data_IF_685590444620
#
_entry.id   IF_685590444620
#
_cell.length_a   1.000
_cell.length_b   1.000
_cell.length_c   1.000
_cell.angle_alpha   90.00
_cell.angle_beta   90.00
_cell.angle_gamma   90.00
#
_symmetry.space_group_name_H-M   'P 1'
#
loop_
_entity.id
_entity.type
_entity.pdbx_description
1 polymer ?
#
# COMPACT_ATOMS: atom_id res chain seq x y z
N UNK A 1 90.83 35.81 38.76
CA UNK A 1 90.63 35.33 40.02
C UNK A 1 89.50 34.26 40.07
N UNK A 2 89.22 33.15 39.37
CA UNK A 2 88.07 32.54 39.89
C UNK A 2 87.34 32.65 41.33
N UNK A 3 86.31 32.60 41.76
CA UNK A 3 85.91 31.42 42.52
C UNK A 3 84.34 30.84 42.14
N UNK A 4 84.53 29.54 41.95
CA UNK A 4 83.25 28.67 42.05
C UNK A 4 81.64 29.09 43.29
N UNK A 5 80.98 28.90 43.33
CA UNK A 5 79.73 28.89 43.84
C UNK A 5 78.69 28.58 43.10
N UNK A 6 77.68 27.26 43.53
CA UNK A 6 76.54 26.95 43.33
C UNK A 6 75.69 27.49 44.26
N UNK A 7 74.60 27.74 43.46
CA UNK A 7 73.16 28.36 43.65
C UNK A 7 72.18 27.68 42.97
N UNK A 8 71.94 27.16 43.84
CA UNK A 8 70.24 26.42 43.32
C UNK A 8 69.36 27.12 43.00
N UNK A 9 68.14 27.13 41.94
CA UNK A 9 67.04 27.87 41.55
C UNK A 9 66.60 27.13 40.89
N UNK A 10 65.67 26.69 41.60
CA UNK A 10 64.53 25.72 41.35
C UNK A 10 63.77 26.39 39.88
N UNK A 11 63.51 25.05 39.24
CA UNK A 11 62.75 25.25 37.62
C UNK A 11 61.38 24.94 38.27
N UNK A 12 60.22 26.21 38.12
CA UNK A 12 59.16 26.42 37.64
C UNK A 12 58.83 25.38 36.22
N UNK A 13 58.55 24.57 37.08
CA UNK A 13 57.74 23.97 35.47
C UNK A 13 56.30 24.82 35.44
N UNK A 14 56.16 25.59 34.39
CA UNK A 14 54.87 25.54 34.15
C UNK A 14 53.98 25.02 33.27
N UNK A 15 53.27 24.41 33.64
CA UNK A 15 52.74 22.95 33.29
C UNK A 15 51.59 24.03 32.47
N UNK A 16 51.83 24.19 31.16
CA UNK A 16 50.80 25.07 30.50
C UNK A 16 49.69 23.38 29.91
N UNK A 17 48.71 23.36 30.68
CA UNK A 17 47.59 22.93 30.68
C UNK A 17 46.66 23.52 29.03
N UNK A 18 47.35 23.19 27.66
CA UNK A 18 46.32 23.42 26.90
C UNK A 18 45.11 22.50 27.08
N UNK A 19 44.08 23.29 27.25
CA UNK A 19 42.84 22.92 27.36
C UNK A 19 42.25 23.03 25.34
N UNK A 20 42.81 21.40 25.46
CA UNK A 20 42.05 21.36 23.98
C UNK A 20 40.33 20.86 24.55
N UNK A 21 39.62 22.54 23.25
CA UNK A 21 38.25 22.50 23.36
C UNK A 21 37.86 20.76 22.81
N UNK A 22 37.84 19.94 23.08
CA UNK A 22 36.83 19.27 22.28
C UNK A 22 35.20 20.29 21.95
N UNK A 23 35.44 20.11 20.30
CA UNK A 23 34.05 20.51 20.19
C UNK A 23 32.97 19.63 21.01
N UNK A 24 31.45 19.91 21.32
CA UNK A 24 30.61 19.33 21.48
C UNK A 24 30.38 18.21 20.42
N UNK A 25 30.46 17.19 20.57
CA UNK A 25 29.92 16.28 18.98
C UNK A 25 28.26 16.05 19.40
N UNK A 26 28.22 16.97 18.40
CA UNK A 26 27.11 17.53 17.86
C UNK A 26 26.27 16.37 17.21
N UNK A 27 25.58 15.99 18.26
CA UNK A 27 25.17 14.70 17.19
C UNK A 27 24.16 15.36 16.34
N UNK A 28 24.46 14.66 15.11
CA UNK A 28 23.66 14.68 14.08
C UNK A 28 21.82 14.36 14.02
N UNK A 29 20.72 15.68 14.21
CA UNK A 29 19.35 15.12 14.62
C UNK A 29 19.15 14.02 14.33
N UNK A 30 18.81 12.80 14.44
CA UNK A 30 18.23 11.35 14.38
C UNK A 30 17.19 11.61 13.30
N UNK A 31 17.43 11.58 12.13
CA UNK A 31 16.26 11.54 11.01
C UNK A 31 15.47 10.05 11.39
N UNK A 32 14.35 10.81 12.14
CA UNK A 32 13.56 9.26 12.55
C UNK A 32 13.03 8.61 11.64
N UNK A 33 13.47 7.75 11.09
CA UNK A 33 13.08 6.67 10.08
C UNK A 33 11.80 6.53 10.19
N UNK A 34 11.24 7.13 8.91
CA UNK A 34 9.38 7.42 8.76
C UNK A 34 8.99 5.42 8.13
N UNK A 35 7.66 5.40 8.53
CA UNK A 35 6.79 4.34 8.94
C UNK A 35 7.03 3.49 7.23
N UNK A 36 6.70 4.24 6.41
CA UNK A 36 7.55 3.85 4.84
C UNK A 36 9.05 3.14 4.75
N UNK A 37 9.57 3.86 4.98
CA UNK A 37 11.38 2.99 5.27
C UNK A 37 11.55 2.18 5.91
N UNK A 38 10.54 2.01 7.07
CA UNK A 38 11.18 0.53 7.79
C UNK A 38 10.47 -0.24 7.27
N UNK A 39 9.00 -0.01 6.55
CA UNK A 39 8.43 -1.37 6.52
C UNK A 39 8.88 -1.55 4.83
N UNK A 40 9.86 -0.41 4.04
CA UNK A 40 9.97 -1.13 2.54
C UNK A 40 11.43 -1.53 3.01
N UNK A 41 11.97 -1.10 4.17
CA UNK A 41 13.19 -1.73 4.10
C UNK A 41 13.08 -3.55 4.18
N UNK A 42 11.99 -3.82 5.37
CA UNK A 42 11.33 -5.04 5.14
C UNK A 42 11.15 -5.54 4.52
N UNK A 43 10.65 -5.43 3.39
CA UNK A 43 9.98 -5.40 2.16
C UNK A 43 11.19 -6.38 1.10
N UNK A 44 12.06 -5.37 1.25
CA UNK A 44 13.29 -5.64 -0.02
C UNK A 44 13.64 -6.69 0.97
N UNK A 45 14.51 -7.00 2.17
CA UNK A 45 15.10 -7.90 2.62
C UNK A 45 14.07 -9.28 2.32
N UNK A 46 12.76 -9.55 2.60
CA UNK A 46 12.09 -10.35 2.54
C UNK A 46 11.64 -10.78 1.17
N UNK A 47 11.89 -9.71 0.06
CA UNK A 47 11.37 -9.69 -1.30
C UNK A 47 12.86 -10.96 -2.01
N UNK A 48 13.88 -10.73 -1.55
CA UNK A 48 14.84 -11.03 -1.57
C UNK A 48 15.55 -12.64 -1.18
N UNK A 49 14.95 -12.87 0.64
CA UNK A 49 14.88 -14.22 0.78
C UNK A 49 14.17 -14.81 -0.10
N UNK A 50 13.00 -14.68 -0.30
CA UNK A 50 12.11 -15.38 -0.89
C UNK A 50 12.33 -15.77 -2.30
N UNK A 51 13.56 -14.94 -3.51
CA UNK A 51 13.90 -15.11 -4.48
C UNK A 51 12.90 -14.41 -5.54
N UNK A 52 11.86 -13.47 -4.27
CA UNK A 52 11.12 -12.54 -5.60
C UNK A 52 10.88 -11.11 -5.80
N UNK A 53 10.67 -10.56 -7.03
CA UNK A 53 10.65 -8.96 -7.41
C UNK A 53 10.09 -8.37 -6.09
N UNK A 54 11.03 -6.93 -5.63
CA UNK A 54 10.73 -6.54 -4.74
C UNK A 54 9.52 -5.31 -5.27
N UNK A 55 9.31 -5.10 -6.11
CA UNK A 55 8.22 -4.45 -7.02
C UNK A 55 6.75 -5.40 -6.60
N UNK A 56 6.90 -6.58 -6.78
CA UNK A 56 5.98 -7.46 -6.88
C UNK A 56 5.27 -7.56 -5.19
N UNK A 57 6.02 -7.79 -3.89
CA UNK A 57 5.89 -7.93 -3.10
C UNK A 57 5.53 -6.45 -2.51
N UNK A 58 6.02 -5.62 -2.64
CA UNK A 58 5.72 -4.11 -2.28
C UNK A 58 3.88 -4.14 -3.32
N UNK A 59 3.57 -4.46 -4.07
CA UNK A 59 2.53 -4.22 -4.82
C UNK A 59 1.64 -5.28 -3.83
N UNK A 60 1.77 -6.37 -3.70
CA UNK A 60 1.41 -7.51 -2.59
C UNK A 60 0.79 -6.71 -1.15
N UNK A 61 1.82 -6.06 -0.49
CA UNK A 61 1.64 -5.90 1.01
C UNK A 61 0.87 -4.06 0.76
N UNK A 62 0.91 -3.13 -0.08
CA UNK A 62 0.15 -2.06 -0.64
C UNK A 62 -1.14 -2.81 -1.22
N UNK A 63 -1.63 -3.75 -1.82
CA UNK A 63 -3.08 -4.31 -2.54
C UNK A 63 -3.73 -4.18 -1.04
N UNK A 64 -3.12 -4.81 -0.38
CA UNK A 64 -3.79 -5.72 0.88
C UNK A 64 -3.82 -4.42 2.05
N UNK A 65 -3.27 -3.65 2.44
CA UNK A 65 -3.71 -3.03 3.61
C UNK A 65 -3.04 -1.00 3.53
N UNK A 66 -2.35 -0.77 2.55
CA UNK A 66 -2.03 0.00 2.22
C UNK A 66 -0.72 0.59 2.62
N UNK A 67 0.19 -0.46 3.63
CA UNK A 67 0.82 -0.65 4.74
C UNK A 67 0.71 -0.01 6.27
N UNK A 68 -1.27 -0.58 6.50
CA UNK A 68 -1.26 -0.30 7.44
C UNK A 68 -1.49 -1.86 8.70
N UNK A 69 -0.72 -1.44 9.64
CA UNK A 69 -0.55 -2.81 10.27
C UNK A 69 -1.33 -2.76 11.45
N UNK A 70 -2.30 -2.12 11.38
CA UNK A 70 -3.57 -2.06 12.82
C UNK A 70 -5.22 -2.51 11.85
N UNK A 71 -4.90 -3.56 10.76
CA UNK A 71 -6.32 -3.27 9.94
C UNK A 71 -6.81 -4.27 9.95
N UNK A 72 -8.11 -5.03 10.39
CA UNK A 72 -8.96 -6.19 10.33
C UNK A 72 -10.16 -6.06 8.80
N UNK A 73 -9.95 -6.69 8.10
CA UNK A 73 -10.84 -7.10 6.68
C UNK A 73 -12.50 -7.36 7.34
N UNK A 74 -13.60 -7.07 6.67
CA UNK A 74 -14.75 -7.62 7.21
C UNK A 74 -15.10 -9.55 7.18
N UNK A 75 -14.11 -9.57 6.53
CA UNK A 75 -13.89 -11.32 6.19
C UNK A 75 -12.85 -12.06 7.23
N UNK A 76 -12.25 -11.05 8.14
CA UNK A 76 -11.52 -11.43 8.77
C UNK A 76 -10.23 -11.42 9.23
N UNK A 77 -9.81 -10.32 7.68
CA UNK A 77 -8.07 -10.67 7.03
C UNK A 77 -7.39 -9.44 8.31
N UNK A 78 -5.96 -10.32 8.36
CA UNK A 78 -5.39 -9.69 9.63
C UNK A 78 -4.11 -8.92 9.40
N UNK A 79 -4.09 -7.18 9.63
CA UNK A 79 -3.04 -6.61 9.93
C UNK A 79 -2.07 -6.30 8.54
N UNK A 80 -0.87 -6.25 8.06
CA UNK A 80 -0.48 -5.69 6.99
C UNK A 80 -0.35 -6.27 5.55
N UNK A 81 -0.32 -7.56 5.76
CA UNK A 81 -0.28 -8.44 4.68
C UNK A 81 -1.76 -9.42 4.49
N UNK A 82 -2.91 -8.85 5.53
CA UNK A 82 -4.20 -9.52 5.46
C UNK A 82 -3.53 -11.02 5.74
N UNK A 83 -3.53 -11.64 6.79
CA UNK A 83 -3.23 -13.09 6.79
C UNK A 83 -5.06 -13.33 7.29
N UNK A 84 -5.77 -14.49 6.21
CA UNK A 84 -6.76 -15.11 7.28
C UNK A 84 -6.10 -16.24 8.87
N UNK A 85 -7.15 -15.91 10.11
CA UNK A 85 -5.91 -16.41 10.89
C UNK A 85 -6.25 -17.91 10.91
N UNK A 86 -6.85 -18.62 9.94
CA UNK A 86 -6.01 -20.39 9.52
C UNK A 86 -4.73 -19.88 8.58
N UNK A 87 -4.79 -19.49 7.74
CA UNK A 87 -3.18 -19.08 6.98
C UNK A 87 -2.08 -18.46 8.01
N UNK A 88 -2.48 -18.22 9.10
CA UNK A 88 -1.08 -17.17 9.54
C UNK A 88 -1.06 -17.95 10.81
N UNK A 89 -1.64 -18.98 11.11
CA UNK A 89 -1.88 -20.17 12.38
C UNK A 89 -1.00 -21.17 11.38
N UNK A 90 -1.46 -21.80 10.23
CA UNK A 90 -0.71 -22.90 9.42
C UNK A 90 0.42 -22.33 8.84
N UNK A 91 1.28 -21.30 8.77
CA UNK A 91 2.17 -20.88 8.44
C UNK A 91 3.07 -20.28 9.70
N UNK A 92 2.81 -20.38 10.94
CA UNK A 92 3.28 -19.87 12.12
C UNK A 92 3.70 -18.50 11.81
N UNK A 93 2.69 -17.75 11.69
CA UNK A 93 2.65 -16.51 12.30
C UNK A 93 2.00 -16.25 13.57
N UNK A 94 2.54 -15.49 14.48
CA UNK A 94 2.64 -15.62 15.88
C UNK A 94 1.61 -14.28 15.55
N UNK A 95 2.27 -13.05 15.48
CA UNK A 95 1.30 -11.81 15.18
C UNK A 95 0.81 -11.36 13.62
N UNK A 96 -0.13 -11.49 13.09
CA UNK A 96 -0.32 -10.61 12.06
C UNK A 96 -0.33 -8.99 11.92
N UNK A 97 -0.66 -8.50 13.05
CA UNK A 97 -0.29 -6.88 13.18
C UNK A 97 0.89 -6.33 13.29
N UNK A 98 1.81 -7.03 13.03
CA UNK A 98 3.47 -7.15 13.37
C UNK A 98 3.64 -7.37 12.21
N UNK A 99 4.17 -5.66 11.83
CA UNK A 99 4.80 -6.05 10.41
C UNK A 99 6.35 -6.66 10.24
N UNK A 100 7.07 -6.67 10.91
CA UNK A 100 8.44 -7.31 11.47
C UNK A 100 8.35 -8.88 11.33
N UNK A 101 6.83 -9.35 11.77
CA UNK A 101 6.49 -10.85 11.63
C UNK A 101 5.74 -10.86 10.45
N UNK A 102 4.75 -10.32 10.25
CA UNK A 102 4.15 -10.07 8.98
C UNK A 102 4.73 -10.18 7.41
N UNK A 103 5.53 -9.08 6.83
CA UNK A 103 6.06 -8.93 6.38
C UNK A 103 6.90 -10.37 5.32
N UNK A 104 7.82 -11.02 6.08
CA UNK A 104 8.71 -11.78 5.63
C UNK A 104 7.84 -13.19 5.59
N UNK A 105 6.77 -13.54 6.64
CA UNK A 105 5.89 -14.66 5.92
C UNK A 105 5.07 -14.29 4.95
N UNK A 106 4.74 -13.59 4.19
CA UNK A 106 4.23 -13.19 2.89
C UNK A 106 4.78 -13.29 2.17
N UNK A 107 5.96 -13.25 2.30
CA UNK A 107 6.98 -12.58 1.38
C UNK A 107 7.45 -14.48 1.20
N UNK A 108 7.51 -15.19 2.38
CA UNK A 108 7.90 -16.60 2.07
C UNK A 108 6.71 -17.43 1.84
N UNK A 109 5.56 -17.35 2.09
CA UNK A 109 4.48 -17.52 1.63
C UNK A 109 3.93 -17.92 -0.23
N UNK A 110 4.15 -16.10 -0.25
CA UNK A 110 3.76 -15.53 -1.91
C UNK A 110 5.52 -16.75 -2.63
N UNK A 111 6.12 -17.02 -2.38
CA UNK A 111 7.84 -17.63 -2.54
C UNK A 111 7.30 -19.24 -2.94
N UNK A 112 6.25 -19.92 -1.94
CA UNK A 112 5.82 -20.90 -1.79
C UNK A 112 4.79 -21.48 -2.85
N UNK A 113 4.02 -20.32 -2.71
CA UNK A 113 3.06 -20.63 -3.85
C UNK A 113 3.71 -19.84 -5.24
N UNK A 114 4.56 -19.49 -5.85
CA UNK A 114 5.08 -19.66 -6.77
C UNK A 114 5.81 -20.64 -7.06
N UNK A 115 6.45 -21.66 -6.26
CA UNK A 115 7.22 -22.50 -6.29
C UNK A 115 5.76 -24.08 -6.87
N UNK A 116 4.38 -23.79 -6.21
CA UNK A 116 3.43 -24.58 -6.40
C UNK A 116 3.02 -24.74 -7.70
N UNK A 117 2.75 -22.99 -8.34
CA UNK A 117 2.30 -22.74 -9.03
C UNK A 117 3.25 -22.18 -10.25
N UNK A 118 4.05 -22.59 -10.52
CA UNK A 118 5.09 -22.05 -11.23
C UNK A 118 5.55 -20.79 -12.10
N UNK A 119 4.52 -19.65 -11.11
CA UNK A 119 4.43 -18.14 -11.69
C UNK A 119 4.01 -17.02 -10.82
N UNK A 120 4.31 -15.91 -10.33
CA UNK A 120 3.92 -15.28 -9.33
C UNK A 120 2.68 -14.34 -9.89
N UNK A 121 2.35 -14.59 -10.88
CA UNK A 121 0.98 -14.20 -11.10
C UNK A 121 -0.28 -15.14 -11.06
N UNK A 122 0.03 -16.36 -10.73
CA UNK A 122 -0.87 -17.13 -9.85
C UNK A 122 -0.33 -17.49 -9.18
N UNK A 123 0.48 -17.38 -7.99
CA UNK A 123 0.71 -17.14 -7.01
C UNK A 123 0.34 -16.05 -6.54
N UNK A 124 -0.18 -15.19 -6.63
CA UNK A 124 -0.96 -13.63 -6.28
C UNK A 124 -2.14 -13.92 -6.37
N UNK A 125 -2.57 -14.56 -7.54
CA UNK A 125 -4.34 -15.53 -7.52
C UNK A 125 -4.15 -16.25 -6.16
N UNK A 126 -3.61 -16.88 -6.02
CA UNK A 126 -3.69 -18.01 -5.00
C UNK A 126 -3.63 -17.51 -3.67
N UNK A 127 -2.68 -16.40 -3.61
CA UNK A 127 -2.64 -15.43 -2.23
C UNK A 127 -3.68 -15.03 -2.13
N UNK A 128 -4.54 -14.16 -2.87
CA UNK A 128 -6.07 -13.47 -2.52
C UNK A 128 -7.06 -14.71 -2.45
N UNK A 129 -7.27 -15.64 -3.39
CA UNK A 129 -8.28 -16.11 -3.74
C UNK A 129 -8.41 -17.50 -2.86
N UNK A 130 -7.11 -18.12 -2.06
CA UNK A 130 -6.87 -19.20 -1.70
C UNK A 130 -6.19 -20.65 -2.70
N UNK A 131 -5.34 -21.61 -2.50
CA UNK A 131 -4.89 -22.21 -2.99
C UNK A 131 -5.92 -22.95 -3.75
N UNK A 132 -6.90 -23.78 -2.99
CA UNK A 132 -7.36 -24.60 -3.67
C UNK A 132 -8.33 -24.04 -4.75
N UNK A 133 -8.99 -23.07 -4.86
CA UNK A 133 -9.86 -22.07 -5.73
C UNK A 133 -8.84 -22.39 -6.82
N UNK A 134 -7.51 -21.82 -6.89
CA UNK A 134 -7.05 -21.66 -7.62
C UNK A 134 -6.65 -22.55 -8.49
N UNK A 135 -5.91 -23.80 -7.86
CA UNK A 135 -5.94 -25.68 -8.63
C UNK A 135 -7.32 -25.42 -9.53
N UNK A 136 -8.33 -25.71 -8.32
CA UNK A 136 -9.87 -26.08 -9.65
C UNK A 136 -9.20 -25.16 -10.61
N UNK A 137 -9.47 -23.42 -10.19
CA UNK A 137 -9.70 -22.90 -11.86
C UNK A 137 -8.73 -23.56 -13.06
N UNK A 138 -7.13 -23.59 -12.62
CA UNK A 138 -5.86 -24.12 -13.42
C UNK A 138 -6.55 -25.83 -13.98
N UNK A 139 -7.24 -26.32 -13.71
CA UNK A 139 -8.07 -27.42 -14.00
C UNK A 139 -9.36 -27.49 -14.61
N UNK A 140 -9.65 -26.25 -15.02
CA UNK A 140 -10.90 -26.06 -15.16
C UNK A 140 -12.18 -26.29 -14.47
N UNK A 141 -12.22 -26.58 -13.74
CA UNK A 141 -13.07 -26.88 -12.17
C UNK A 141 -14.19 -25.79 -11.73
N UNK A 142 -13.83 -24.82 -11.92
CA UNK A 142 -14.32 -23.29 -11.69
C UNK A 142 -13.80 -21.99 -12.24
N UNK A 143 -14.34 -20.77 -12.63
CA UNK A 143 -14.22 -19.59 -12.30
C UNK A 143 -13.14 -18.87 -11.46
N UNK A 144 -12.16 -18.00 -12.13
CA UNK A 144 -11.77 -16.98 -10.76
C UNK A 144 -12.62 -15.71 -11.11
N UNK A 145 -12.56 -15.50 -9.59
CA UNK A 145 -13.75 -14.10 -9.58
C UNK A 145 -13.15 -12.99 -10.27
N UNK A 146 -13.89 -12.08 -10.70
CA UNK A 146 -13.62 -10.62 -11.21
C UNK A 146 -12.70 -9.81 -10.26
N UNK A 147 -12.89 -10.01 -8.75
CA UNK A 147 -11.86 -9.38 -7.68
C UNK A 147 -10.64 -10.04 -8.01
N UNK A 148 -10.36 -11.01 -8.01
CA UNK A 148 -9.15 -11.75 -8.21
C UNK A 148 -8.56 -11.47 -9.33
N UNK A 149 -9.39 -10.99 -10.47
CA UNK A 149 -8.81 -10.89 -11.89
C UNK A 149 -8.06 -9.21 -12.15
N UNK A 150 -8.52 -8.83 -11.13
CA UNK A 150 -8.13 -7.31 -10.60
C UNK A 150 -7.09 -7.29 -9.87
N UNK A 151 -6.93 -8.27 -8.79
CA UNK A 151 -6.01 -8.16 -8.05
C UNK A 151 -4.90 -8.57 -8.52
N UNK A 152 -4.88 -10.02 -9.46
CA UNK A 152 -3.48 -9.96 -10.42
C UNK A 152 -3.19 -8.69 -11.19
N UNK A 153 -3.69 -8.06 -11.69
CA UNK A 153 -3.85 -7.42 -12.83
C UNK A 153 -3.09 -6.23 -11.58
N UNK A 154 -3.46 -5.71 -10.95
CA UNK A 154 -3.07 -4.84 -10.21
C UNK A 154 -1.56 -4.69 -9.18
N UNK A 155 -0.72 -5.79 -8.89
CA UNK A 155 0.25 -6.62 -8.61
C UNK A 155 1.55 -6.64 -9.74
N UNK A 156 0.75 -7.61 -10.95
CA UNK A 156 1.61 -7.72 -11.93
C UNK A 156 1.73 -7.33 -12.81
N UNK A 157 0.72 -6.04 -13.46
CA UNK A 157 0.38 -5.17 -14.25
C UNK A 157 -0.01 -6.39 -15.72
N UNK A 158 -0.61 -7.46 -15.44
CA UNK A 158 -0.77 -8.31 -16.49
C UNK A 158 -2.11 -9.18 -16.31
N UNK A 159 -2.86 -9.59 -17.05
CA UNK A 159 -4.09 -10.54 -16.93
C UNK A 159 -3.71 -12.22 -16.20
N UNK A 160 -4.65 -12.69 -15.57
CA UNK A 160 -4.44 -13.78 -14.83
C UNK A 160 -4.27 -14.90 -15.80
N UNK A 161 -5.40 -14.71 -17.14
CA UNK A 161 -5.39 -15.54 -18.07
C UNK A 161 -3.98 -15.71 -18.91
N UNK A 162 -3.33 -14.48 -19.10
CA UNK A 162 -2.07 -14.64 -19.40
C UNK A 162 -0.77 -15.15 -18.89
N UNK A 163 -0.83 -15.21 -17.14
CA UNK A 163 0.06 -15.91 -16.84
C UNK A 163 -0.26 -17.57 -16.64
N UNK A 164 -1.64 -17.59 -16.86
CA UNK A 164 -2.05 -19.28 -16.57
C UNK A 164 -1.38 -19.95 -18.13
N UNK A 165 -1.91 -19.18 -19.35
CA UNK A 165 -1.39 -19.66 -20.84
C UNK A 165 0.65 -19.51 -20.73
N UNK A 166 1.07 -18.93 -20.14
CA UNK A 166 2.70 -18.64 -19.73
C UNK A 166 3.19 -19.89 -19.19
N UNK A 167 2.31 -20.46 -18.18
CA UNK A 167 2.82 -21.55 -17.73
C UNK A 167 2.52 -23.13 -19.12
N UNK A 168 2.20 -22.72 -19.82
CA UNK A 168 1.81 -24.13 -21.14
C UNK A 168 3.07 -23.80 -21.62
N UNK A 169 3.76 -24.45 -22.03
CA UNK A 169 5.40 -23.90 -22.57
C UNK A 169 4.74 -24.06 -24.21
N UNK A 170 4.45 -23.33 -24.86
CA UNK A 170 5.21 -23.32 -26.64
C UNK A 170 5.80 -21.86 -26.31
N UNK A 171 6.55 -21.26 -26.66
CA UNK A 171 7.38 -20.00 -27.50
C UNK A 171 7.17 -20.07 -29.03
N UNK A 172 5.88 -19.69 -29.79
CA UNK A 172 5.62 -19.17 -30.96
C UNK A 172 4.79 -18.49 -31.67
N UNK A 173 5.06 -17.05 -31.99
CA UNK A 173 4.77 -16.13 -32.60
C UNK A 173 3.89 -15.65 -32.87
N UNK A 174 3.69 -14.71 -33.01
CA UNK A 174 2.69 -13.62 -33.13
C UNK A 174 2.13 -12.50 -32.90
N UNK A 175 3.19 -11.20 -32.82
CA UNK A 175 3.07 -9.89 -33.04
C UNK A 175 3.70 -9.10 -32.55
N UNK A 176 4.88 -8.34 -33.55
CA UNK A 176 5.61 -7.32 -33.33
C UNK A 176 5.43 -6.31 -32.40
N UNK A 177 5.90 -5.93 -31.63
CA UNK A 177 6.19 -4.56 -30.84
C UNK A 177 7.61 -4.95 -30.07
N UNK A 178 8.90 -5.17 -30.42
CA UNK A 178 10.31 -5.06 -29.84
C UNK A 178 10.34 -3.58 -29.09
N UNK A 179 9.62 -3.25 -28.45
CA UNK A 179 10.29 -2.20 -27.47
C UNK A 179 10.94 -3.17 -25.94
N UNK A 180 12.27 -2.95 -25.91
CA UNK A 180 13.01 -3.49 -25.08
C UNK A 180 12.90 -4.00 -23.95
N UNK A 181 12.94 -4.98 -24.08
CA UNK A 181 14.00 -5.83 -22.62
C UNK A 181 15.02 -4.80 -22.44
N UNK A 182 15.05 -4.17 -21.59
CA UNK A 182 16.14 -3.14 -21.10
C UNK A 182 16.09 -3.78 -19.88
N UNK A 183 17.16 -4.04 -19.38
CA UNK A 183 17.93 -4.61 -17.83
C UNK A 183 16.68 -3.06 -16.79
N UNK A 184 15.55 -3.62 -16.57
CA UNK A 184 14.97 -2.51 -15.36
C UNK A 184 16.03 -3.13 -14.18
N UNK A 185 16.53 -1.60 -13.79
CA UNK A 185 16.91 -1.48 -12.42
C UNK A 185 15.79 -2.25 -11.42
N UNK A 186 16.78 -2.31 -10.76
CA UNK A 186 15.68 -3.53 -9.52
C UNK A 186 14.78 -2.51 -9.00
N UNK A 187 13.70 -1.81 -9.19
CA UNK A 187 12.44 -0.65 -8.69
C UNK A 187 12.91 -1.21 -6.82
N UNK A 188 13.56 -0.43 -6.49
CA UNK A 188 13.34 0.26 -4.70
C UNK A 188 11.79 0.00 -4.52
N UNK A 189 11.26 -0.27 -3.12
CA UNK A 189 10.09 -0.73 -2.38
C UNK A 189 9.66 0.85 -2.83
N UNK A 190 10.57 2.09 -2.13
CA UNK A 190 10.19 3.54 -2.22
C UNK A 190 9.79 4.16 -3.12
N UNK A 191 10.30 3.67 -4.51
CA UNK A 191 10.08 3.95 -5.92
C UNK A 191 8.68 3.53 -5.72
N UNK A 192 8.32 2.04 -5.76
CA UNK A 192 7.06 1.60 -6.12
C UNK A 192 6.00 2.24 -5.83
N UNK A 193 6.40 2.71 -4.18
CA UNK A 193 5.36 3.15 -3.18
C UNK A 193 4.80 4.50 -3.30
N UNK A 194 6.17 5.15 -3.96
CA UNK A 194 5.90 6.40 -4.30
C UNK A 194 4.85 6.80 -5.68
N UNK A 195 4.78 5.79 -6.69
CA UNK A 195 4.15 5.51 -7.55
C UNK A 195 2.94 5.28 -7.67
N UNK A 196 2.83 4.31 -6.46
CA UNK A 196 1.35 3.77 -6.06
C UNK A 196 0.91 4.87 -5.23
N UNK A 197 1.42 5.38 -4.60
CA UNK A 197 0.76 6.82 -3.97
C UNK A 197 0.28 7.84 -4.75
N UNK A 198 1.47 8.52 -6.08
CA UNK A 198 0.85 9.36 -7.16
C UNK A 198 -0.14 8.90 -8.00
N UNK A 199 -0.79 7.64 -8.15
CA UNK A 199 -1.40 6.97 -9.13
C UNK A 199 -1.65 5.52 -9.51
N UNK A 200 -0.65 4.92 -8.80
CA UNK A 200 -0.71 3.41 -8.87
C UNK A 200 -1.01 2.66 -9.83
N UNK A 201 -0.18 2.46 -11.15
CA UNK A 201 -0.24 1.68 -12.17
C UNK A 201 -1.23 2.66 -13.55
N UNK A 202 -0.39 2.60 -14.31
CA UNK A 202 -0.63 3.18 -15.44
C UNK A 202 -2.03 3.39 -16.36
N UNK A 203 -2.44 4.39 -16.49
CA UNK A 203 -4.02 4.76 -16.68
C UNK A 203 -5.16 3.97 -16.32
N UNK A 204 -5.16 3.13 -15.53
CA UNK A 204 -6.45 2.67 -15.23
C UNK A 204 -6.16 2.50 -13.36
N UNK A 205 -5.06 2.99 -12.57
CA UNK A 205 -4.59 3.29 -11.13
C UNK A 205 -5.48 4.71 -10.82
N UNK A 206 -5.47 5.38 -11.79
CA UNK A 206 -5.72 7.07 -11.25
C UNK A 206 -7.28 7.24 -10.74
N UNK A 207 -7.92 5.78 -11.46
CA UNK A 207 -9.35 6.02 -11.01
C UNK A 207 -9.80 4.92 -10.01
N UNK A 208 -8.73 4.01 -9.21
CA UNK A 208 -9.37 3.83 -8.30
C UNK A 208 -8.27 4.07 -6.66
N UNK A 209 -7.49 5.02 -6.89
CA UNK A 209 -6.71 5.95 -5.44
C UNK A 209 -7.85 6.92 -5.44
N UNK A 210 -8.53 7.19 -6.30
CA UNK A 210 -9.54 8.37 -6.29
C UNK A 210 -10.89 7.74 -6.07
N UNK A 211 -11.04 6.45 -6.12
CA UNK A 211 -12.45 5.77 -5.66
C UNK A 211 -12.82 5.43 -4.34
N UNK A 212 -11.52 5.91 -3.78
CA UNK A 212 -11.91 5.07 -2.22
C UNK A 212 -10.53 6.08 -1.48
N UNK A 213 -11.40 6.99 -0.71
CA UNK A 213 -10.31 7.56 0.61
C UNK A 213 -11.41 7.53 1.96
N UNK A 214 -10.27 7.74 3.35
CA UNK A 214 -10.65 7.20 4.80
C UNK A 214 -12.04 8.33 5.14
N UNK A 215 -11.84 9.79 4.95
CA UNK A 215 -13.23 10.13 4.60
C UNK A 215 -13.89 10.59 3.32
N UNK A 216 -15.28 10.99 3.70
CA UNK A 216 -15.84 11.56 2.63
C UNK A 216 -16.97 12.41 2.36
N UNK A 217 -17.33 13.40 1.62
CA UNK A 217 -18.49 13.58 1.24
C UNK A 217 -19.87 13.35 1.05
N UNK A 218 -20.81 12.82 1.84
CA UNK A 218 -22.06 12.49 1.31
C UNK A 218 -22.55 13.59 0.30
N UNK A 219 -23.20 13.46 -0.53
CA UNK A 219 -23.95 13.60 -1.65
C UNK A 219 -25.42 13.15 -2.04
N UNK A 220 -24.99 12.21 -2.13
CA UNK A 220 -26.37 11.67 -2.63
C UNK A 220 -26.15 9.79 -1.64
N UNK A 221 -27.61 9.46 -1.01
CA UNK A 221 -27.69 7.51 -0.91
C UNK A 221 -29.04 7.65 -1.44
N UNK A 222 -29.19 6.43 -1.92
CA UNK A 222 -30.60 5.82 -2.47
C UNK A 222 -30.49 3.60 -2.27
N UNK A 223 -31.38 3.03 -1.92
CA UNK A 223 -31.85 1.87 -2.30
C UNK A 223 -31.36 1.38 -3.95
N UNK A 224 -31.24 1.87 -5.02
CA UNK A 224 -30.79 1.88 -6.15
C UNK A 224 -29.81 2.94 -6.31
N UNK A 225 -28.55 1.68 -6.96
CA UNK A 225 -27.50 2.30 -7.16
C UNK A 225 -27.40 3.24 -8.80
N UNK A 226 -28.44 3.19 -9.41
CA UNK A 226 -28.55 4.14 -10.74
C UNK A 226 -29.51 5.41 -10.05
N UNK A 227 -30.23 5.29 -9.15
CA UNK A 227 -30.46 6.66 -8.57
C UNK A 227 -29.90 7.08 -7.89
N UNK A 228 -28.64 6.80 -7.15
CA UNK A 228 -27.77 6.94 -6.15
C UNK A 228 -26.92 7.90 -6.93
N UNK A 229 -26.45 7.53 -7.87
CA UNK A 229 -25.51 8.47 -9.29
C UNK A 229 -25.97 8.92 -9.70
N UNK A 230 -27.90 9.11 -10.52
CA UNK A 230 -28.19 9.94 -11.12
C UNK A 230 -28.53 11.36 -9.84
N UNK A 231 -28.58 11.21 -8.92
CA UNK A 231 -28.86 12.54 -7.63
C UNK A 231 -27.28 12.90 -7.63
N UNK A 232 -26.32 12.38 -7.20
CA UNK A 232 -24.67 12.92 -7.49
C UNK A 232 -24.44 13.40 -8.49
N UNK A 233 -24.66 12.93 -9.54
CA UNK A 233 -24.65 13.98 -10.91
C UNK A 233 -25.37 14.95 -10.92
N UNK A 234 -26.91 15.44 -10.30
CA UNK A 234 -27.30 16.17 -10.50
C UNK A 234 -26.97 17.19 -9.43
N UNK A 235 -26.41 16.76 -8.50
CA UNK A 235 -25.50 17.35 -7.20
C UNK A 235 -24.29 17.98 -8.01
N UNK A 236 -23.66 17.43 -8.64
CA UNK A 236 -22.65 18.27 -9.27
C UNK A 236 -22.52 18.92 -10.18
N UNK A 237 -23.49 19.32 -11.20
CA UNK A 237 -24.07 19.67 -12.22
C UNK A 237 -24.12 21.24 -11.43
N UNK A 238 -24.80 20.84 -10.24
CA UNK A 238 -25.59 22.34 -9.39
C UNK A 238 -24.15 23.16 -8.64
N UNK A 239 -23.67 22.07 -8.13
CA UNK A 239 -22.47 22.68 -7.51
C UNK A 239 -21.06 22.63 -8.10
N UNK A 240 -20.61 22.53 -9.42
CA UNK A 240 -19.34 22.73 -10.36
C UNK A 240 -18.36 23.30 -10.02
N UNK A 241 -18.94 24.75 -10.04
CA UNK A 241 -17.68 25.31 -9.04
C UNK A 241 -17.09 25.20 -7.41
N UNK A 242 -17.70 24.42 -6.85
CA UNK A 242 -17.50 23.71 -5.59
C UNK A 242 -16.72 22.40 -5.59
N UNK A 243 -16.92 21.74 -6.45
CA UNK A 243 -16.36 20.13 -6.26
C UNK A 243 -15.67 19.61 -7.57
N UNK A 244 -15.83 20.65 -8.21
CA UNK A 244 -15.13 20.10 -9.63
C UNK A 244 -15.18 18.79 -10.24
N UNK A 245 -14.41 17.92 -10.84
CA UNK A 245 -14.68 17.28 -12.06
C UNK A 245 -14.56 16.06 -10.99
N UNK A 246 -14.19 15.67 -9.53
CA UNK A 246 -13.91 14.62 -9.03
C UNK A 246 -14.79 13.44 -9.28
N UNK A 247 -14.21 12.28 -9.20
CA UNK A 247 -15.03 11.11 -9.32
C UNK A 247 -15.25 10.71 -8.01
N UNK A 248 -16.87 9.94 -8.02
CA UNK A 248 -17.15 10.04 -6.45
C UNK A 248 -16.86 7.95 -6.43
N UNK A 249 -16.61 8.37 -5.20
CA UNK A 249 -17.08 6.98 -4.41
C UNK A 249 -18.63 6.70 -4.10
N UNK A 250 -17.93 5.01 -4.28
CA UNK A 250 -19.34 4.16 -4.30
C UNK A 250 -19.65 3.20 -2.99
N UNK A 251 -20.12 3.57 -1.91
CA UNK A 251 -20.26 2.81 -0.88
C UNK A 251 -21.72 2.14 -0.68
N UNK A 252 -21.44 0.59 -0.67
CA UNK A 252 -22.76 -0.15 -0.82
C UNK A 252 -22.50 -1.01 0.72
N UNK A 253 -23.84 0.10 1.61
CA UNK A 253 -24.13 -1.04 3.27
C UNK A 253 -25.08 -1.23 3.32
N UNK A 254 -24.95 -2.94 4.23
CA UNK A 254 -26.83 -3.03 4.32
C UNK A 254 -26.60 -2.38 5.47
N UNK A 255 -28.61 -2.10 5.61
CA UNK A 255 -28.62 -0.97 6.83
C UNK A 255 -30.05 -2.17 7.40
N UNK A 256 -29.49 -3.14 7.92
CA UNK A 256 -30.19 -4.16 8.57
C UNK A 256 -31.84 -3.72 8.94
N UNK A 257 -31.67 -2.34 9.48
CA UNK A 257 -33.05 -1.87 10.58
C UNK A 257 -33.95 -1.72 9.19
N UNK A 258 -33.32 -1.62 7.66
CA UNK A 258 -34.35 -1.02 6.47
C UNK A 258 -34.32 -1.95 5.40
N UNK A 259 -34.42 -3.02 6.09
CA UNK A 259 -34.31 -4.20 4.95
C UNK A 259 -33.03 -5.02 4.64
N UNK A 260 -33.58 -5.41 3.28
CA UNK A 260 -32.24 -6.77 2.52
C UNK A 260 -31.42 -6.20 1.80
N UNK A 261 -32.05 -4.76 1.15
CA UNK A 261 -31.33 -4.26 0.20
C UNK A 261 -30.05 -3.31 0.83
N UNK A 262 -29.26 -3.08 -0.24
CA UNK A 262 -28.20 -2.38 0.20
C UNK A 262 -28.62 -0.83 -0.11
N UNK A 263 -28.16 -0.02 0.66
CA UNK A 263 -28.08 1.41 0.42
C UNK A 263 -26.64 1.83 -0.02
N UNK A 264 -27.17 2.32 -1.39
CA UNK A 264 -25.90 3.28 -2.01
C UNK A 264 -25.76 4.23 -1.69
N UNK A 265 -24.17 5.09 -1.12
CA UNK A 265 -24.30 6.50 -0.39
C UNK A 265 -23.04 6.37 -1.63
N UNK A 266 -23.20 7.88 -2.27
CA UNK A 266 -21.70 8.40 -3.31
C UNK A 266 -21.16 9.55 -2.38
N UNK A 267 -20.23 9.79 -2.38
CA UNK A 267 -19.43 10.12 -1.54
C UNK A 267 -18.29 10.69 -2.95
N UNK A 268 -17.64 12.25 -2.04
CA UNK A 268 -16.16 13.02 -3.00
C UNK A 268 -15.54 12.70 -1.85
N UNK A 269 -14.40 11.86 -2.55
CA UNK A 269 -13.10 11.66 -1.47
C UNK A 269 -12.58 11.97 -0.98
N UNK A 270 -12.29 12.71 0.30
CA UNK A 270 -11.08 13.17 0.91
C UNK A 270 -9.97 12.11 1.95
N UNK A 271 -8.76 13.29 2.13
CA UNK A 271 -7.69 12.29 2.58
C UNK A 271 -8.07 12.54 4.53
N UNK A 272 -8.55 13.46 4.72
CA UNK A 272 -8.85 13.72 6.14
C UNK A 272 -10.38 14.27 6.50
N UNK A 273 -10.55 13.49 8.02
CA UNK A 273 -11.87 14.59 8.28
C UNK A 273 -11.82 16.17 8.27
N UNK A 274 -11.01 16.96 8.54
CA UNK A 274 -11.04 18.36 8.22
C UNK A 274 -10.91 18.81 6.32
N UNK A 275 -10.34 18.01 5.53
CA UNK A 275 -10.72 18.37 4.11
C UNK A 275 -12.04 17.86 3.90
N UNK A 276 -12.87 16.99 4.44
CA UNK A 276 -14.05 16.07 4.09
C UNK A 276 -14.94 17.73 4.53
N UNK A 277 -14.58 18.06 5.92
CA UNK A 277 -15.61 19.47 6.81
C UNK A 277 -14.84 20.81 5.57
N UNK A 278 -14.24 20.81 5.54
CA UNK A 278 -13.78 22.12 4.56
C UNK A 278 -14.40 21.97 3.02
N UNK A 279 -14.58 20.91 2.62
CA UNK A 279 -15.65 20.84 1.25
C UNK A 279 -17.19 20.42 1.59
N UNK A 280 -17.38 19.94 3.12
CA UNK A 280 -18.97 20.28 3.10
C UNK A 280 -19.31 21.59 3.09
N UNK A 281 -18.88 22.67 4.21
CA UNK A 281 -18.81 24.16 4.31
C UNK A 281 -18.69 24.30 3.33
N UNK A 282 -17.98 24.65 2.66
CA UNK A 282 -18.34 25.46 0.59
C UNK A 282 -19.13 24.78 -0.04
N UNK A 283 -20.04 23.84 0.16
CA UNK A 283 -20.96 23.17 -0.67
C UNK A 283 -22.31 23.85 0.51
N UNK A 284 -21.96 24.10 1.77
CA UNK A 284 -23.30 24.39 2.11
C UNK A 284 -23.25 26.10 2.04
N UNK A 285 -22.70 26.48 2.33
CA UNK A 285 -22.36 27.94 1.84
C UNK A 285 -22.88 28.51 0.51
N UNK A 286 -22.78 27.71 -0.30
CA UNK A 286 -23.83 27.63 -1.90
C UNK A 286 -25.34 27.32 -1.62
N UNK A 287 -25.54 26.78 -0.63
CA UNK A 287 -27.17 26.43 -0.56
C UNK A 287 -27.17 24.99 -0.45
N UNK A 288 -25.82 24.19 -0.66
CA UNK A 288 -26.06 22.53 -0.71
C UNK A 288 -26.38 21.79 0.77
N UNK A 289 -26.64 20.72 0.70
CA UNK A 289 -26.29 19.59 1.37
C UNK A 289 -25.66 18.91 1.52
N UNK A 290 -24.82 18.54 2.42
CA UNK A 290 -23.66 17.14 2.87
C UNK A 290 -23.10 16.83 4.30
N UNK A 291 -22.97 16.15 4.05
CA UNK A 291 -22.31 15.17 5.44
C UNK A 291 -20.68 14.55 5.21
N UNK A 292 -20.03 15.25 6.08
CA UNK A 292 -18.70 14.77 6.36
C UNK A 292 -18.69 13.53 7.16
N UNK A 293 -18.19 12.30 6.70
CA UNK A 293 -17.92 11.21 7.20
C UNK A 293 -17.06 9.82 7.25
N UNK A 294 -16.33 9.09 7.82
CA UNK A 294 -15.61 7.93 7.75
C UNK A 294 -16.56 7.16 6.48
N UNK A 295 -15.19 6.91 5.64
CA UNK A 295 -15.62 6.02 5.02
C UNK A 295 -15.89 4.42 5.24
N UNK A 296 -15.04 3.69 5.88
CA UNK A 296 -15.33 2.43 7.15
C UNK A 296 -16.53 2.71 8.06
#
# INVERSE_FOLDING_TARGET
>A
MQPMMILARCAAIVAVLCAIAVPPCRAAPGVMESLDQSVCRTIEHSAQAAHLPVEFVTRVIWRESSFRAGVVSSAGAEGIAQFMPATAQARGLADPFDPEQAIPKAAHYLGALRQRFGNIGIAAAAYNAGEARIANWLHGQGDLPAATRSYVRFVTGRDAEEWRSSGSGNPSSGSTDSTTAETAEPQSCLTVTAELRRGGGGAIGAVAAEIWAPWGVQLAGNFSKALALAAFDRARARYAGVIGNGRPMIIGRLLRSRGTKPFYQVRLPAPTRAVAEQLCGRIQAVGGACVAMPSA
#
